data_IF_101947556827
#
_entry.id   IF_101947556827
#
_cell.length_a   1.000
_cell.length_b   1.000
_cell.length_c   1.000
_cell.angle_alpha   90.00
_cell.angle_beta   90.00
_cell.angle_gamma   90.00
#
_symmetry.space_group_name_H-M   'P 1'
#
loop_
_entity.id
_entity.type
_entity.pdbx_description
1 polymer ?
#
# COMPACT_ATOMS: atom_id res chain seq x y z
N UNK A 1 17.19 -7.83 -18.79
CA UNK A 1 15.56 -6.92 -18.95
C UNK A 1 15.98 -6.24 -17.27
N UNK A 2 15.28 -5.29 -17.28
CA UNK A 2 14.58 -4.52 -16.38
C UNK A 2 13.74 -4.35 -15.79
N UNK A 3 13.25 -4.99 -15.22
CA UNK A 3 11.85 -5.27 -14.38
C UNK A 3 11.70 -4.39 -13.35
N UNK A 4 10.83 -3.35 -13.72
CA UNK A 4 10.42 -2.14 -12.33
C UNK A 4 8.67 -2.17 -12.02
N UNK A 5 8.55 -2.00 -10.82
CA UNK A 5 7.75 -1.83 -10.25
C UNK A 5 7.27 -0.82 -9.42
N UNK A 6 6.15 -0.26 -10.46
CA UNK A 6 5.75 0.90 -9.48
C UNK A 6 4.12 0.62 -8.42
N UNK A 7 4.07 1.37 -7.35
CA UNK A 7 3.33 0.38 -6.12
C UNK A 7 2.70 2.29 -5.78
N UNK A 8 1.09 2.27 -5.90
CA UNK A 8 0.38 3.17 -5.34
C UNK A 8 -0.06 2.23 -4.15
N UNK A 9 -0.32 3.11 -2.87
CA UNK A 9 -1.12 2.50 -2.02
C UNK A 9 -1.81 3.23 -1.48
N UNK A 10 -2.88 3.25 -0.62
CA UNK A 10 -3.62 4.08 0.57
C UNK A 10 -3.47 2.75 1.61
N UNK A 11 -4.43 3.80 2.26
CA UNK A 11 -4.83 2.78 3.90
C UNK A 11 -6.32 2.26 3.28
N UNK A 12 -6.50 2.01 1.87
CA UNK A 12 -7.87 1.09 1.62
C UNK A 12 -7.25 -0.30 0.76
N UNK A 13 -6.38 0.71 0.10
CA UNK A 13 -6.18 -0.46 -1.03
C UNK A 13 -4.44 -0.11 -1.79
N UNK A 14 -4.07 -1.08 -2.35
CA UNK A 14 -2.35 -0.67 -2.99
C UNK A 14 -2.97 -1.35 -4.58
N UNK A 15 -2.01 -0.80 -5.61
CA UNK A 15 -2.28 -0.97 -7.25
C UNK A 15 -0.82 -1.13 -7.31
N UNK A 16 -0.26 -2.70 -7.32
CA UNK A 16 0.84 -2.90 -8.07
C UNK A 16 0.98 -3.08 -9.64
N UNK A 17 1.57 -2.37 -10.45
CA UNK A 17 1.52 -2.15 -11.57
C UNK A 17 3.24 -2.80 -12.21
N UNK A 18 3.62 -3.70 -12.70
CA UNK A 18 4.93 -4.42 -13.20
C UNK A 18 4.79 -3.99 -14.63
N UNK A 19 6.28 -3.63 -14.67
CA UNK A 19 6.54 -2.99 -15.95
C UNK A 19 8.09 -3.74 -16.35
N UNK A 20 8.31 -3.41 -17.54
CA UNK A 20 9.08 -4.77 -18.09
C UNK A 20 9.65 -4.08 -19.71
N UNK A 21 11.05 -3.44 -19.25
CA UNK A 21 11.70 -2.33 -20.12
C UNK A 21 10.38 -1.47 -20.41
N UNK A 22 9.65 -0.52 -19.62
CA UNK A 22 9.09 0.64 -19.60
C UNK A 22 7.48 0.15 -20.13
N UNK A 23 7.51 -1.09 -20.53
CA UNK A 23 6.26 -1.61 -21.08
C UNK A 23 5.35 -2.06 -19.68
N UNK A 24 4.22 -1.72 -19.93
CA UNK A 24 3.13 -2.52 -18.36
C UNK A 24 3.19 -3.92 -18.90
N UNK A 25 3.21 -4.99 -17.89
CA UNK A 25 3.44 -6.13 -18.25
C UNK A 25 1.77 -6.33 -17.38
N UNK A 26 1.75 -5.94 -16.19
CA UNK A 26 0.96 -6.53 -15.03
C UNK A 26 0.15 -5.98 -14.24
N UNK A 27 -0.75 -5.79 -13.91
CA UNK A 27 -1.27 -4.52 -12.98
C UNK A 27 -2.31 -5.77 -11.99
N UNK A 28 -2.31 -5.33 -10.45
CA UNK A 28 -2.47 -6.25 -9.45
C UNK A 28 -3.20 -5.07 -8.43
N UNK A 29 -3.87 -5.11 -8.51
CA UNK A 29 -5.08 -4.67 -7.14
C UNK A 29 -5.14 -5.03 -6.06
N UNK A 30 -4.73 -4.82 -4.69
CA UNK A 30 -5.17 -5.75 -3.52
C UNK A 30 -5.52 -4.40 -2.33
N UNK A 31 -6.52 -5.66 -1.94
CA UNK A 31 -7.43 -4.63 -0.94
C UNK A 31 -7.04 -4.73 0.15
N UNK A 32 -6.86 -3.84 1.25
CA UNK A 32 -5.88 -3.50 2.31
C UNK A 32 -7.18 -4.65 3.59
N UNK A 33 -8.62 -4.54 3.29
CA UNK A 33 -9.36 -5.72 3.61
C UNK A 33 -9.53 -5.10 5.15
N UNK A 34 -9.12 -3.86 6.03
CA UNK A 34 -9.31 -3.25 7.09
C UNK A 34 -11.04 -3.09 6.91
N UNK A 35 -12.01 -3.71 7.52
CA UNK A 35 -13.20 -3.56 8.29
C UNK A 35 -13.51 -2.12 8.12
N UNK A 36 -13.54 -1.11 7.46
CA UNK A 36 -14.56 -0.08 7.88
C UNK A 36 -15.76 -0.19 8.24
N UNK A 37 -16.10 -0.43 9.43
CA UNK A 37 -17.36 -0.78 10.08
C UNK A 37 -18.81 -0.65 8.98
N UNK A 38 -18.57 -1.67 8.07
CA UNK A 38 -20.27 -1.29 7.70
C UNK A 38 -21.08 -1.68 8.73
N UNK A 39 -21.78 0.07 9.03
CA UNK A 39 -22.90 0.38 9.88
C UNK A 39 -23.65 -0.82 9.89
N UNK A 40 -23.27 -1.79 11.04
CA UNK A 40 -25.16 -2.12 11.51
C UNK A 40 -25.50 -1.32 12.01
N UNK A 41 -26.92 -0.70 11.85
CA UNK A 41 -27.95 0.22 12.58
C UNK A 41 -28.78 -0.81 13.31
N UNK A 42 -27.90 -1.37 14.67
CA UNK A 42 -28.81 -2.42 15.37
C UNK A 42 -28.55 -1.99 16.67
N UNK A 43 -29.73 -0.89 16.90
CA UNK A 43 -30.11 -1.15 18.19
C UNK A 43 -29.38 -0.72 19.34
N UNK A 44 -28.96 0.63 19.88
CA UNK A 44 -28.08 0.84 21.00
C UNK A 44 -29.74 1.37 21.51
N UNK A 45 -29.81 0.31 22.53
CA UNK A 45 -31.27 0.53 24.12
C UNK A 45 -30.09 1.96 24.63
N UNK A 46 -31.02 2.82 25.36
CA UNK A 46 -30.29 3.68 26.24
C UNK A 46 -30.38 2.84 27.36
N UNK A 47 -29.18 2.80 28.33
CA UNK A 47 -29.13 2.35 29.68
C UNK A 47 -28.17 1.20 30.14
N UNK A 48 -26.94 0.87 29.21
CA UNK A 48 -26.08 -0.30 29.71
C UNK A 48 -24.75 0.34 29.78
N UNK A 49 -24.39 0.66 30.92
CA UNK A 49 -23.60 0.81 31.85
C UNK A 49 -21.71 0.94 31.38
N UNK A 50 -21.80 2.16 31.04
CA UNK A 50 -20.58 2.85 30.41
C UNK A 50 -18.89 3.21 30.72
N UNK A 51 -18.49 2.81 30.14
CA UNK A 51 -16.91 2.52 31.19
C UNK A 51 -15.66 1.84 30.43
N UNK A 52 -15.73 0.41 31.17
CA UNK A 52 -14.94 -0.75 31.37
C UNK A 52 -15.19 -1.55 29.37
N UNK A 53 -15.97 -1.58 29.30
CA UNK A 53 -16.37 -2.29 28.20
C UNK A 53 -15.40 -1.54 26.81
N UNK A 54 -15.82 -0.01 27.06
CA UNK A 54 -15.75 1.17 25.62
C UNK A 54 -14.13 0.91 25.40
N UNK A 55 -13.43 1.01 26.83
CA UNK A 55 -11.62 0.55 26.54
C UNK A 55 -11.10 -0.45 25.78
N UNK A 56 -12.00 -1.44 26.38
CA UNK A 56 -11.65 -2.63 25.97
C UNK A 56 -12.14 -3.04 24.20
N UNK A 57 -12.63 -2.53 23.74
CA UNK A 57 -13.31 -2.79 22.55
C UNK A 57 -12.23 -1.63 21.59
N UNK A 58 -12.09 -0.98 21.97
CA UNK A 58 -11.17 0.50 21.77
C UNK A 58 -9.71 -0.11 21.33
N UNK A 59 -9.18 -0.36 22.46
CA UNK A 59 -7.93 -1.31 22.11
C UNK A 59 -7.88 -2.47 21.74
N UNK A 60 -8.96 -3.64 21.55
CA UNK A 60 -9.36 -4.53 20.45
C UNK A 60 -8.94 -4.00 19.24
N UNK A 61 -9.98 -3.02 19.11
CA UNK A 61 -10.29 -2.80 17.48
C UNK A 61 -8.94 -2.08 17.23
N UNK A 62 -7.99 -1.68 17.95
CA UNK A 62 -6.39 -1.10 17.29
C UNK A 62 -5.42 -1.93 17.21
N UNK A 63 -5.55 -3.34 18.01
CA UNK A 63 -4.84 -3.88 17.51
C UNK A 63 -5.28 -5.34 16.35
N UNK A 64 -6.20 -5.02 15.77
CA UNK A 64 -6.91 -5.64 14.65
C UNK A 64 -6.40 -5.12 13.39
N UNK A 65 -6.62 -3.69 13.33
CA UNK A 65 -6.54 -2.73 12.73
C UNK A 65 -4.50 -2.60 12.12
N UNK A 66 -3.91 -2.64 13.26
CA UNK A 66 -2.62 -3.06 13.34
C UNK A 66 -2.03 -4.30 12.33
N UNK A 67 -2.82 -5.34 12.95
CA UNK A 67 -2.57 -6.55 12.26
C UNK A 67 -2.83 -6.47 10.85
N UNK A 68 -4.44 -5.99 10.80
CA UNK A 68 -4.68 -5.89 9.28
C UNK A 68 -3.67 -5.12 8.41
N UNK A 69 -3.49 -4.27 8.64
CA UNK A 69 -2.44 -3.64 8.27
C UNK A 69 -1.22 -4.40 7.75
N UNK A 70 -0.32 -4.65 9.00
CA UNK A 70 0.75 -5.47 8.47
C UNK A 70 0.78 -7.01 7.49
N UNK A 71 -0.75 -7.59 7.60
CA UNK A 71 -1.03 -8.43 6.66
C UNK A 71 -1.47 -8.05 5.66
N UNK A 72 -1.40 -6.63 5.06
CA UNK A 72 -2.15 -5.85 3.93
C UNK A 72 -0.33 -5.53 3.14
N UNK A 73 0.25 -5.07 4.04
CA UNK A 73 1.62 -5.19 4.09
C UNK A 73 2.93 -6.27 3.06
N UNK A 74 2.74 -7.47 4.03
CA UNK A 74 3.13 -8.63 3.69
C UNK A 74 2.58 -8.60 2.18
N UNK A 75 1.43 -9.26 1.63
CA UNK A 75 0.86 -9.40 0.31
C UNK A 75 0.82 -8.35 -0.48
N UNK A 76 1.12 -7.11 -0.09
CA UNK A 76 1.99 -5.97 -1.03
C UNK A 76 3.56 -6.79 -1.61
N UNK A 77 4.03 -6.74 -0.44
CA UNK A 77 5.53 -7.39 -0.76
C UNK A 77 5.58 -8.36 -1.10
N UNK A 78 4.65 -9.80 -1.26
CA UNK A 78 4.67 -11.21 -1.78
C UNK A 78 5.01 -10.86 -2.99
N UNK A 79 3.85 -10.19 -3.18
CA UNK A 79 3.60 -9.44 -4.52
C UNK A 79 4.43 -8.95 -5.96
N UNK A 80 5.56 -8.76 -4.79
CA UNK A 80 6.82 -7.97 -5.76
C UNK A 80 7.39 -8.90 -6.31
N UNK A 81 8.14 -9.27 -7.57
CA UNK A 81 8.90 -10.26 -8.27
C UNK A 81 10.52 -10.19 -7.77
N UNK A 82 10.99 -11.03 -7.35
CA UNK A 82 12.18 -11.22 -6.68
C UNK A 82 13.27 -10.66 -7.61
N UNK A 83 13.00 -10.60 -8.99
CA UNK A 83 13.80 -9.90 -9.64
C UNK A 83 14.03 -8.36 -9.99
N UNK A 84 13.30 -7.86 -9.52
CA UNK A 84 12.78 -6.30 -9.90
C UNK A 84 14.27 -5.30 -9.55
N UNK A 85 14.35 -4.79 -10.47
CA UNK A 85 15.39 -4.09 -9.92
C UNK A 85 15.22 -2.52 -9.36
N UNK A 86 14.10 -1.79 -9.43
CA UNK A 86 13.60 -0.99 -9.41
C UNK A 86 11.98 -0.59 -8.56
N UNK A 87 12.08 -0.17 -7.67
CA UNK A 87 10.54 0.46 -6.99
C UNK A 87 10.14 1.64 -6.80
N UNK A 88 9.38 2.09 -7.16
CA UNK A 88 8.44 3.30 -7.05
C UNK A 88 7.32 3.31 -6.18
N UNK A 89 7.31 4.04 -5.14
CA UNK A 89 6.58 3.84 -4.28
C UNK A 89 5.29 5.45 -4.00
N UNK A 90 4.40 5.10 -4.42
CA UNK A 90 3.47 6.82 -3.87
C UNK A 90 2.36 6.15 -3.15
N UNK A 91 1.84 7.10 -2.65
CA UNK A 91 0.27 7.64 -2.31
C UNK A 91 0.42 8.73 -1.38
N UNK A 92 -0.79 8.62 -0.33
CA UNK A 92 -1.19 9.56 0.94
C UNK A 92 -0.05 9.49 1.80
N UNK A 93 0.30 10.51 2.81
CA UNK A 93 1.63 10.96 3.14
C UNK A 93 1.90 10.12 4.67
N UNK A 94 1.15 8.71 5.33
CA UNK A 94 1.19 8.15 6.01
C UNK A 94 1.75 6.68 5.62
N UNK A 95 0.70 6.08 4.76
CA UNK A 95 1.04 4.59 4.41
C UNK A 95 1.97 4.02 3.83
N UNK A 96 2.63 4.73 3.04
CA UNK A 96 4.21 4.80 2.36
C UNK A 96 5.00 4.51 3.35
N UNK A 97 5.33 5.53 3.70
CA UNK A 97 6.49 5.50 5.26
C UNK A 97 6.26 3.85 6.28
N UNK A 98 5.21 3.69 6.49
CA UNK A 98 5.23 2.51 7.30
C UNK A 98 5.91 1.10 6.18
N UNK A 99 4.90 1.38 4.75
CA UNK A 99 5.49 -0.01 4.43
C UNK A 99 6.99 0.16 4.02
N UNK A 100 7.48 1.49 3.44
CA UNK A 100 9.00 1.35 3.39
C UNK A 100 9.81 0.57 4.27
N UNK A 101 9.43 0.73 5.44
CA UNK A 101 10.17 0.00 6.75
C UNK A 101 9.76 -1.57 7.03
N UNK A 102 8.77 -1.75 6.61
CA UNK A 102 8.43 -3.32 6.65
C UNK A 102 9.11 -3.55 5.45
N UNK A 103 9.06 -3.36 4.11
CA UNK A 103 9.78 -3.37 2.95
C UNK A 103 11.68 -3.78 3.18
N UNK A 104 11.97 -2.54 3.83
CA UNK A 104 13.32 -2.97 4.52
C UNK A 104 13.59 -3.68 5.40
N UNK A 105 12.64 -4.54 6.14
CA UNK A 105 13.09 -5.37 6.93
C UNK A 105 13.23 -6.85 6.11
N UNK A 106 13.31 -6.60 4.74
CA UNK A 106 13.15 -8.25 3.74
C UNK A 106 14.71 -7.51 3.31
N UNK A 107 15.91 -8.91 3.11
CA UNK A 107 16.93 -7.73 2.84
C UNK A 107 17.08 -8.05 1.56
N UNK A 108 16.47 -8.56 0.57
CA UNK A 108 15.96 -8.37 -0.43
C UNK A 108 15.93 -7.23 -1.31
N UNK A 109 15.48 -6.14 -0.55
CA UNK A 109 14.79 -5.29 -0.84
C UNK A 109 15.52 -4.06 -0.32
N UNK A 110 16.63 -4.45 0.46
CA UNK A 110 17.51 -3.12 1.71
C UNK A 110 18.63 -2.33 0.48
N UNK A 111 18.64 -2.79 -0.72
CA UNK A 111 20.14 -2.08 -1.12
C UNK A 111 19.40 -2.09 -2.89
N UNK A 112 17.39 -2.23 -2.67
CA UNK A 112 17.32 -1.58 -3.80
C UNK A 112 16.83 -0.75 -4.22
N UNK A 113 16.84 0.16 -5.51
CA UNK A 113 16.74 1.11 -5.53
C UNK A 113 14.76 2.17 -5.21
N UNK A 114 14.63 2.53 -4.23
CA UNK A 114 13.59 2.77 -3.66
C UNK A 114 12.90 4.27 -3.67
N UNK A 115 11.78 4.57 -4.32
CA UNK A 115 11.82 5.79 -4.72
C UNK A 115 10.48 6.03 -4.37
N UNK A 116 10.12 7.30 -3.32
CA UNK A 116 8.80 7.41 -2.74
C UNK A 116 8.56 8.67 -2.91
N UNK A 117 7.07 8.73 -3.13
CA UNK A 117 6.46 9.96 -3.59
C UNK A 117 5.43 10.64 -3.27
N UNK A 118 5.09 11.69 -3.03
CA UNK A 118 3.58 11.96 -2.42
C UNK A 118 2.51 12.18 -3.08
N UNK A 119 1.10 11.66 -3.47
CA UNK A 119 0.27 12.20 -4.39
C UNK A 119 -1.25 11.79 -3.64
N UNK A 120 -2.04 12.42 -4.21
CA UNK A 120 -3.19 13.00 -3.99
C UNK A 120 -3.87 11.32 -3.76
N UNK A 121 -5.40 11.17 -3.62
CA UNK A 121 -6.06 10.02 -4.14
C UNK A 121 -6.46 10.32 -5.31
N UNK A 122 -5.98 9.20 -6.47
CA UNK A 122 -6.05 8.87 -7.65
C UNK A 122 -6.73 7.85 -8.27
N UNK A 123 -7.22 7.72 -9.34
CA UNK A 123 -8.02 6.86 -9.96
C UNK A 123 -7.45 5.84 -10.53
N UNK A 124 -7.75 4.36 -10.52
CA UNK A 124 -6.62 3.53 -11.42
C UNK A 124 -6.06 3.82 -12.61
N UNK A 125 -6.87 4.34 -13.24
CA UNK A 125 -6.12 4.76 -14.74
C UNK A 125 -4.90 6.06 -14.79
N UNK A 126 -5.51 7.05 -13.72
CA UNK A 126 -4.26 7.82 -13.46
C UNK A 126 -2.78 7.37 -12.37
N UNK A 127 -3.22 6.62 -11.52
CA UNK A 127 -2.04 6.33 -10.80
C UNK A 127 -1.67 5.09 -11.70
N UNK A 128 -1.95 4.20 -13.11
CA UNK A 128 -0.70 3.81 -14.26
C UNK A 128 -0.11 4.68 -14.81
N UNK A 129 -0.80 5.67 -15.19
CA UNK A 129 -0.41 6.80 -16.15
C UNK A 129 1.22 7.54 -15.05
N UNK A 130 0.46 7.66 -14.17
CA UNK A 130 1.67 8.19 -13.03
C UNK A 130 3.49 7.22 -13.34
N UNK A 131 2.60 6.30 -13.39
CA UNK A 131 3.90 5.28 -12.63
C UNK A 131 4.75 5.52 -14.00
N UNK A 132 3.80 5.17 -15.09
CA UNK A 132 4.44 5.01 -16.57
C UNK A 132 5.29 6.23 -16.59
N UNK A 133 4.78 7.17 -16.65
CA UNK A 133 5.13 8.86 -16.91
C UNK A 133 6.77 8.75 -15.98
N UNK A 134 7.14 8.27 -14.50
CA UNK A 134 7.94 8.40 -13.68
C UNK A 134 8.81 7.51 -14.22
N UNK A 135 8.64 6.54 -14.89
CA UNK A 135 9.76 5.08 -15.48
C UNK A 135 10.11 5.58 -16.72
N UNK A 136 9.41 6.61 -17.67
CA UNK A 136 9.52 7.08 -18.93
C UNK A 136 10.75 8.41 -18.80
N UNK A 137 10.28 9.31 -17.99
CA UNK A 137 11.14 10.25 -17.75
C UNK A 137 12.83 9.84 -16.87
N UNK A 138 12.23 8.79 -15.51
CA UNK A 138 13.62 8.20 -15.23
C UNK A 138 14.85 7.79 -16.10
N UNK A 139 14.03 6.93 -17.06
CA UNK A 139 14.56 6.09 -18.50
C UNK A 139 15.68 7.34 -19.30
N UNK A 140 14.87 8.60 -19.79
CA UNK A 140 15.97 9.54 -20.73
C UNK A 140 16.65 10.22 -19.79
N UNK A 141 16.83 10.59 -18.82
CA UNK A 141 17.56 11.11 -18.08
C UNK A 141 19.01 9.89 -17.93
N UNK A 142 19.52 9.25 -18.79
CA UNK A 142 20.62 8.58 -18.41
C UNK A 142 21.09 8.95 -20.39
N UNK A 143 21.87 10.08 -20.66
CA UNK A 143 22.28 10.39 -21.94
C UNK A 143 23.30 10.86 -21.43
#
# INVERSE_FOLDING_TARGET
>A
MKKQVGIWMNTDKAVLVSLMNGKEEKIQTIESGVETRSHNPREMKPGSRTGSILIDVDKKMTQRKTHQLHNYFEKVIHSIASDTGEIFIFGPANTKKHFEKELKKHALFQTMKLELESADKMTQPQMIARIKNHFVKNGNHKS
#
